data_IF_685730335118
#
_entry.id   IF_685730335118
#
_cell.length_a   1.000
_cell.length_b   1.000
_cell.length_c   1.000
_cell.angle_alpha   90.00
_cell.angle_beta   90.00
_cell.angle_gamma   90.00
#
_symmetry.space_group_name_H-M   'P 1'
#
loop_
_entity.id
_entity.type
_entity.pdbx_description
1 polymer ?
#
# COMPACT_ATOMS: atom_id res chain seq x y z
N UNK A 1 16.79 -4.01 -5.50
CA UNK A 1 18.06 -4.25 -6.56
C UNK A 1 17.47 -4.72 -7.92
N UNK A 2 17.21 -6.27 -8.54
CA UNK A 2 16.95 -6.47 -9.37
C UNK A 2 16.30 -5.95 -10.25
N UNK A 3 15.09 -5.54 -9.91
CA UNK A 3 13.65 -4.85 -10.65
C UNK A 3 13.85 -3.83 -11.35
N UNK A 4 14.49 -2.72 -10.66
CA UNK A 4 14.77 -1.55 -10.82
C UNK A 4 15.62 -1.49 -12.37
N UNK A 5 17.10 -2.48 -12.07
CA UNK A 5 17.73 -2.35 -13.18
C UNK A 5 17.18 -2.77 -14.37
N UNK A 6 16.58 -4.15 -14.35
CA UNK A 6 16.35 -4.42 -15.57
C UNK A 6 15.52 -3.34 -15.68
N UNK A 7 14.42 -2.87 -15.67
CA UNK A 7 13.45 -1.83 -15.74
C UNK A 7 14.00 -0.58 -16.50
N UNK A 8 15.11 -0.22 -16.19
CA UNK A 8 16.38 0.68 -16.98
C UNK A 8 16.75 0.34 -18.16
N UNK A 9 16.42 -1.20 -18.47
CA UNK A 9 17.01 -1.90 -19.82
C UNK A 9 15.83 -1.65 -20.82
N UNK A 10 14.72 -1.46 -20.54
CA UNK A 10 13.59 -1.09 -21.48
C UNK A 10 13.41 -0.01 -22.30
N UNK A 11 13.13 -0.22 -23.44
CA UNK A 11 13.04 0.80 -24.49
C UNK A 11 11.42 1.35 -23.91
N UNK A 12 11.13 2.26 -23.52
CA UNK A 12 10.36 2.72 -22.87
C UNK A 12 10.06 3.95 -23.19
N UNK A 13 8.74 4.86 -22.69
CA UNK A 13 8.69 6.17 -22.91
C UNK A 13 8.72 6.67 -21.45
N UNK A 14 9.71 7.47 -20.96
CA UNK A 14 10.15 7.82 -19.43
C UNK A 14 9.32 8.98 -19.14
N UNK A 15 8.83 9.55 -20.12
CA UNK A 15 7.95 10.94 -20.19
C UNK A 15 8.95 12.27 -20.50
N UNK A 16 8.66 13.56 -19.83
CA UNK A 16 8.38 13.52 -19.43
C UNK A 16 6.56 13.56 -20.01
N UNK A 17 5.15 13.56 -19.07
CA UNK A 17 3.90 13.47 -20.15
C UNK A 17 3.04 14.40 -19.33
N UNK A 18 2.38 14.80 -20.54
CA UNK A 18 1.76 15.98 -20.62
C UNK A 18 0.38 15.95 -19.93
N UNK A 19 -0.40 14.77 -19.32
CA UNK A 19 -1.29 14.65 -18.73
C UNK A 19 -0.88 13.56 -17.63
N UNK A 20 -2.05 13.57 -16.81
CA UNK A 20 -2.35 12.09 -15.81
C UNK A 20 -2.59 10.91 -16.30
N UNK A 21 -3.22 10.93 -17.48
CA UNK A 21 -4.28 9.82 -18.55
C UNK A 21 -2.58 9.07 -19.27
N UNK A 22 -1.74 9.64 -19.85
CA UNK A 22 -1.21 9.66 -20.61
C UNK A 22 0.76 9.43 -19.52
N UNK A 23 0.37 9.75 -18.08
CA UNK A 23 1.40 9.02 -17.26
C UNK A 23 0.61 8.04 -16.93
N UNK A 24 -0.34 7.86 -16.32
CA UNK A 24 -0.67 6.05 -16.36
C UNK A 24 -0.94 5.00 -17.37
N UNK A 25 -1.28 5.45 -18.48
CA UNK A 25 -0.92 4.44 -19.84
C UNK A 25 0.64 4.47 -19.55
N UNK A 26 1.37 5.45 -19.79
CA UNK A 26 2.88 5.20 -20.02
C UNK A 26 3.29 4.32 -18.59
N UNK A 27 3.26 4.04 -17.39
CA UNK A 27 3.06 3.32 -16.53
C UNK A 27 2.98 1.88 -16.31
N UNK A 28 1.36 1.39 -16.68
CA UNK A 28 0.80 0.10 -17.33
C UNK A 28 1.40 0.03 -18.80
N UNK A 29 2.18 0.31 -19.82
CA UNK A 29 2.79 -0.01 -21.00
C UNK A 29 4.58 -0.29 -20.60
N UNK A 30 4.91 0.42 -19.39
CA UNK A 30 6.25 -0.09 -18.92
C UNK A 30 6.07 -1.13 -18.14
N UNK A 31 4.78 -1.56 -17.30
CA UNK A 31 4.55 -2.73 -16.81
C UNK A 31 4.35 -4.21 -17.29
N UNK A 32 3.88 -3.59 -18.34
CA UNK A 32 3.46 -5.06 -19.70
C UNK A 32 4.55 -5.48 -20.43
N UNK A 33 4.99 -3.91 -20.79
CA UNK A 33 6.63 -4.46 -21.30
C UNK A 33 7.54 -5.67 -20.56
N UNK A 34 7.66 -4.76 -19.21
CA UNK A 34 8.63 -5.61 -17.98
C UNK A 34 7.72 -7.09 -17.92
N UNK A 35 6.43 -7.22 -18.30
CA UNK A 35 6.03 -8.32 -17.56
C UNK A 35 6.65 -9.61 -19.03
N UNK A 36 6.27 -8.83 -20.19
CA UNK A 36 6.69 -9.83 -21.41
C UNK A 36 8.06 -9.92 -21.72
N UNK A 37 9.27 -9.17 -20.95
CA UNK A 37 10.59 -9.37 -21.27
C UNK A 37 10.93 -10.38 -19.99
N UNK A 38 10.90 -9.40 -18.82
CA UNK A 38 11.51 -10.36 -17.69
C UNK A 38 10.48 -11.42 -16.66
N UNK A 39 9.03 -10.69 -16.58
CA UNK A 39 8.03 -11.86 -16.18
C UNK A 39 9.20 -13.54 -16.08
N UNK A 40 8.69 -14.30 -14.91
CA UNK A 40 8.83 -15.73 -14.81
C UNK A 40 7.83 -15.64 -13.90
N UNK A 41 6.99 -16.72 -14.34
CA UNK A 41 6.12 -17.61 -13.39
C UNK A 41 6.59 -17.98 -11.85
N UNK A 42 6.34 -17.81 -10.81
CA UNK A 42 7.03 -17.80 -9.38
C UNK A 42 7.34 -19.72 -9.43
N UNK A 43 8.04 -19.73 -8.96
CA UNK A 43 7.70 -21.50 -8.29
C UNK A 43 7.06 -21.37 -7.71
N UNK A 44 6.52 -22.71 -7.76
CA UNK A 44 6.11 -23.63 -6.95
C UNK A 44 6.33 -23.15 -5.39
N UNK A 45 7.62 -23.76 -5.06
CA UNK A 45 8.49 -23.86 -3.91
C UNK A 45 8.02 -22.00 -3.17
N UNK A 46 8.45 -21.64 -3.93
CA UNK A 46 8.19 -19.58 -3.62
C UNK A 46 6.89 -19.27 -2.59
N UNK A 47 7.22 -18.86 -1.57
CA UNK A 47 6.22 -18.62 -0.39
C UNK A 47 5.36 -17.43 -1.10
N UNK A 48 5.38 -16.65 -2.24
CA UNK A 48 4.78 -15.71 -2.37
C UNK A 48 3.63 -16.81 -3.78
N UNK A 49 4.08 -18.12 -3.94
CA UNK A 49 3.59 -19.02 -4.67
C UNK A 49 1.96 -18.93 -4.79
N UNK A 50 0.37 -18.71 -4.99
CA UNK A 50 -0.54 -18.59 -5.11
C UNK A 50 -0.78 -19.78 -5.99
N UNK A 51 -1.40 -20.78 -5.37
CA UNK A 51 -1.99 -21.93 -5.99
C UNK A 51 -3.56 -21.70 -6.32
N UNK A 52 -3.78 -21.96 -7.64
CA UNK A 52 -5.29 -21.38 -8.41
C UNK A 52 -4.80 -20.35 -8.79
N UNK A 53 -3.98 -19.43 -8.80
CA UNK A 53 -4.27 -18.48 -9.69
C UNK A 53 -2.90 -17.72 -11.01
N UNK A 54 -3.54 -17.58 -11.81
CA UNK A 54 -2.61 -17.29 -12.98
C UNK A 54 -1.85 -15.89 -13.02
N UNK A 55 -0.58 -16.64 -12.45
CA UNK A 55 0.99 -16.14 -12.20
C UNK A 55 1.23 -15.97 -13.60
N UNK A 56 0.70 -16.19 -14.86
CA UNK A 56 1.47 -16.33 -16.02
C UNK A 56 1.14 -14.53 -16.26
N UNK A 57 2.48 -14.22 -16.78
CA UNK A 57 2.62 -13.09 -17.46
C UNK A 57 1.46 -12.43 -18.55
N UNK A 58 0.78 -13.40 -19.33
CA UNK A 58 -0.39 -12.81 -20.02
C UNK A 58 -1.68 -12.26 -19.24
N UNK A 59 -1.93 -12.92 -18.09
CA UNK A 59 -2.84 -13.23 -16.98
C UNK A 59 -3.18 -11.24 -16.86
N UNK A 60 -1.27 -11.22 -16.21
CA UNK A 60 -1.48 -9.93 -15.79
C UNK A 60 -1.60 -8.64 -16.53
N UNK A 61 -0.79 -8.75 -17.70
CA UNK A 61 -1.06 -7.99 -19.00
C UNK A 61 -2.63 -7.87 -19.40
N UNK A 62 -3.97 -8.97 -19.90
CA UNK A 62 -4.92 -8.70 -19.52
C UNK A 62 -5.55 -8.32 -18.64
N UNK A 63 -5.22 -8.37 -17.65
CA UNK A 63 -5.95 -7.14 -16.02
C UNK A 63 -5.17 -5.69 -16.56
N UNK A 64 -4.42 -5.55 -16.88
CA UNK A 64 -3.37 -4.01 -17.36
C UNK A 64 -4.79 -3.83 -18.01
N UNK A 65 -4.70 -4.25 -19.27
CA UNK A 65 -5.82 -4.29 -20.47
C UNK A 65 -6.83 -3.39 -19.82
N UNK A 66 -7.88 -4.66 -18.96
CA UNK A 66 -8.73 -3.97 -18.67
C UNK A 66 -8.95 -2.99 -17.60
N UNK A 67 -7.45 -2.61 -17.24
CA UNK A 67 -7.41 -0.94 -16.35
C UNK A 67 -7.02 -0.24 -17.28
N UNK A 68 -6.67 -0.18 -18.12
CA UNK A 68 -6.39 1.16 -19.36
C UNK A 68 -7.99 1.49 -20.01
N UNK A 69 -8.32 0.27 -20.36
CA UNK A 69 -9.64 0.16 -21.10
C UNK A 69 -10.53 1.57 -19.22
N UNK A 70 -11.02 1.11 -18.30
CA UNK A 70 -11.58 1.86 -17.33
C UNK A 70 -10.90 3.43 -17.10
N UNK A 71 -9.60 3.37 -16.76
CA UNK A 71 -9.09 4.92 -16.48
C UNK A 71 -9.46 5.87 -16.81
N UNK A 72 -9.82 5.93 -18.31
CA UNK A 72 -9.92 7.36 -18.85
C UNK A 72 -11.82 7.94 -17.87
N UNK A 73 -12.50 7.30 -18.03
CA UNK A 73 -13.61 7.27 -16.65
C UNK A 73 -13.62 7.50 -15.57
N UNK A 74 -12.46 6.97 -14.47
CA UNK A 74 -12.23 7.00 -13.49
C UNK A 74 -11.53 8.31 -13.16
N UNK A 75 -10.58 8.88 -14.07
CA UNK A 75 -10.01 10.15 -13.46
C UNK A 75 -10.27 11.07 -13.11
N UNK A 76 -9.95 11.50 -11.83
CA UNK A 76 -10.42 12.73 -11.38
C UNK A 76 -10.18 14.16 -12.43
N UNK A 77 -11.15 15.05 -12.37
CA UNK A 77 -10.45 16.24 -13.14
C UNK A 77 -8.89 16.54 -12.92
N UNK A 78 -8.60 17.27 -14.14
CA UNK A 78 -7.22 18.14 -14.45
C UNK A 78 -6.89 18.69 -13.06
N UNK A 79 -7.92 19.27 -12.39
CA UNK A 79 -7.30 20.19 -11.16
C UNK A 79 -7.15 19.47 -10.40
N UNK A 80 -7.52 17.97 -10.24
CA UNK A 80 -6.90 17.22 -8.71
C UNK A 80 -5.67 16.75 -9.15
N UNK A 81 -5.79 16.16 -10.55
CA UNK A 81 -4.26 16.04 -10.48
C UNK A 81 -2.89 16.42 -11.27
N UNK A 82 -2.93 17.65 -10.57
CA UNK A 82 -1.79 18.46 -10.31
C UNK A 82 -0.58 16.98 -9.97
N UNK A 83 0.64 16.88 -9.98
CA UNK A 83 1.71 16.20 -9.65
C UNK A 83 2.13 17.21 -8.39
N UNK A 84 1.91 16.37 -7.25
CA UNK A 84 1.95 17.31 -6.02
C UNK A 84 2.72 16.04 -5.23
N UNK A 85 4.08 16.51 -4.79
CA UNK A 85 4.79 14.99 -3.50
C UNK A 85 4.29 15.30 -2.33
N UNK A 86 3.75 14.49 -1.63
CA UNK A 86 3.17 14.60 -0.53
C UNK A 86 3.88 13.45 0.51
N UNK A 87 4.33 14.43 1.59
CA UNK A 87 4.94 13.94 2.21
C UNK A 87 3.79 13.06 3.13
N UNK A 88 4.17 11.66 3.25
CA UNK A 88 3.23 11.52 4.53
C UNK A 88 3.28 11.42 6.15
N UNK A 89 4.40 12.39 6.19
CA UNK A 89 4.68 12.18 7.75
C UNK A 89 5.44 14.27 7.80
N UNK A 90 5.40 14.96 7.64
CA UNK A 90 5.73 16.32 7.71
C UNK A 90 5.39 16.88 9.01
N UNK A 91 6.22 16.12 9.52
CA UNK A 91 6.45 16.79 11.55
C UNK A 91 7.80 17.29 12.01
N UNK A 92 7.72 18.31 12.44
CA UNK A 92 8.89 19.07 13.40
C UNK A 92 10.35 18.06 13.40
N UNK A 93 9.85 17.04 13.85
CA UNK A 93 10.88 15.92 13.97
C UNK A 93 11.75 15.06 12.61
N UNK A 94 10.98 15.60 11.31
CA UNK A 94 11.42 15.62 10.00
C UNK A 94 11.93 16.57 9.32
N UNK A 95 12.04 18.12 9.71
CA UNK A 95 11.93 18.93 9.45
C UNK A 95 13.69 19.25 9.75
N UNK A 96 14.41 19.58 9.00
CA UNK A 96 15.78 19.91 9.58
C UNK A 96 16.18 21.25 9.18
N UNK A 97 16.12 22.11 10.28
CA UNK A 97 16.85 23.58 10.06
C UNK A 97 17.80 23.97 9.83
N UNK A 98 18.46 24.63 9.11
CA UNK A 98 19.83 25.21 9.70
C UNK A 98 20.61 25.54 10.52
N UNK A 99 21.68 25.12 11.10
CA UNK A 99 22.40 25.48 12.61
C UNK A 99 22.52 27.06 12.62
N UNK A 100 22.36 28.04 11.32
CA UNK A 100 23.16 29.11 11.56
C UNK A 100 22.18 29.91 10.60
N UNK A 101 22.02 31.22 11.09
CA UNK A 101 21.09 31.93 10.57
C UNK A 101 19.53 32.17 10.85
N UNK A 102 18.79 32.57 10.06
CA UNK A 102 17.22 32.76 10.16
C UNK A 102 16.75 31.28 9.86
N UNK A 103 15.56 31.06 10.74
CA UNK A 103 14.97 29.82 10.38
C UNK A 103 15.24 29.56 8.48
N UNK A 104 15.23 28.52 8.33
CA UNK A 104 15.49 28.04 6.49
C UNK A 104 16.21 26.56 6.79
N UNK A 105 14.86 25.76 6.21
CA UNK A 105 14.57 24.62 6.10
C UNK A 105 15.97 24.07 5.26
N UNK A 106 16.94 23.36 6.06
CA UNK A 106 18.18 22.70 5.52
C UNK A 106 17.94 21.25 4.41
N UNK A 107 16.93 20.56 5.52
CA UNK A 107 16.41 19.64 4.57
C UNK A 107 14.82 18.62 5.40
N UNK A 108 14.60 17.92 4.63
CA UNK A 108 13.04 17.30 4.99
C UNK A 108 13.33 15.72 4.58
N UNK A 109 13.12 14.61 5.70
CA UNK A 109 13.20 13.38 5.84
C UNK A 109 12.09 12.54 5.80
N UNK A 110 11.79 12.11 4.21
CA UNK A 110 11.14 11.12 4.23
C UNK A 110 10.64 9.84 4.84
N UNK A 111 10.41 9.89 5.82
CA UNK A 111 9.92 8.41 6.65
C UNK A 111 8.55 8.23 6.68
N UNK A 112 7.77 7.64 6.10
CA UNK A 112 6.15 7.09 6.19
C UNK A 112 6.48 7.60 7.27
N UNK A 113 5.45 7.50 8.39
CA UNK A 113 4.67 7.25 9.76
C UNK A 113 3.27 6.58 9.39
N UNK A 114 3.91 5.10 9.62
CA UNK A 114 2.60 3.86 9.81
C UNK A 114 1.61 4.49 10.59
N UNK A 115 2.23 4.92 11.84
CA UNK A 115 1.20 4.68 13.20
C UNK A 115 1.74 3.19 13.72
N UNK A 116 0.84 3.36 15.10
CA UNK A 116 0.69 2.01 15.22
C UNK A 116 -0.99 1.67 15.52
N UNK A 117 -1.21 0.59 14.56
CA UNK A 117 -2.56 0.04 14.65
C UNK A 117 -3.45 0.14 15.90
N UNK A 118 -2.81 -0.28 16.75
CA UNK A 118 -3.87 0.30 17.80
C UNK A 118 -4.61 1.66 18.21
N UNK A 119 -4.19 2.67 17.27
CA UNK A 119 -4.31 3.90 17.63
C UNK A 119 -5.66 3.87 16.67
N UNK A 120 -6.36 4.19 17.04
CA UNK A 120 -8.00 4.10 15.72
C UNK A 120 -7.72 5.68 15.16
N UNK A 121 -7.31 5.85 13.99
CA UNK A 121 -7.64 6.82 13.18
C UNK A 121 -9.01 6.91 12.57
N UNK A 122 -9.72 7.83 12.48
CA UNK A 122 -10.78 7.89 11.42
C UNK A 122 -10.31 8.04 10.44
N UNK A 123 -10.05 7.26 9.35
CA UNK A 123 -10.18 8.84 7.91
C UNK A 123 -11.18 9.52 7.89
N UNK A 124 -10.40 10.53 7.24
CA UNK A 124 -11.30 12.18 6.50
C UNK A 124 -12.72 12.50 7.29
N UNK A 125 -12.66 12.20 8.48
CA UNK A 125 -13.33 12.54 9.30
C UNK A 125 -12.89 13.29 10.51
N UNK A 126 -13.57 14.23 11.18
CA UNK A 126 -12.25 15.19 12.19
C UNK A 126 -12.52 14.60 13.41
N UNK A 127 -12.52 13.36 13.67
CA UNK A 127 -12.62 12.60 14.97
C UNK A 127 -10.90 12.21 15.64
N UNK A 128 -10.76 13.11 17.16
CA UNK A 128 -9.60 12.81 17.52
C UNK A 128 -9.05 11.42 17.16
N UNK A 129 -7.58 10.86 17.24
CA UNK A 129 -7.39 9.43 17.10
C UNK A 129 -7.53 9.23 18.60
N UNK A 130 -8.16 8.11 18.81
CA UNK A 130 -8.53 7.15 20.18
C UNK A 130 -7.86 6.16 20.34
N UNK A 131 -7.09 6.06 21.82
CA UNK A 131 -6.39 4.95 22.27
C UNK A 131 -7.32 3.49 22.26
N UNK A 132 -6.80 2.24 22.50
CA UNK A 132 -7.48 0.88 22.60
C UNK A 132 -7.85 1.27 23.46
N UNK A 133 -9.50 0.66 23.75
CA UNK A 133 -10.56 -0.11 25.20
C UNK A 133 -9.99 -0.22 25.92
N UNK A 134 -8.62 -1.03 25.83
CA UNK A 134 -8.09 -1.86 27.12
C UNK A 134 -7.00 -1.18 27.25
N UNK A 135 -6.43 0.01 27.29
CA UNK A 135 -5.27 0.96 27.50
C UNK A 135 -4.86 0.77 28.96
N UNK A 136 -5.91 0.45 29.50
CA UNK A 136 -5.49 0.56 31.30
C UNK A 136 -4.70 -0.68 31.53
N UNK A 137 -4.59 -1.79 30.88
CA UNK A 137 -4.09 -3.29 31.07
C UNK A 137 -2.94 -3.35 30.18
N UNK A 138 -2.42 -2.42 29.50
CA UNK A 138 -0.76 -2.67 28.80
C UNK A 138 0.20 -2.16 30.53
N UNK A 139 1.33 -1.94 30.29
CA UNK A 139 2.62 -2.08 31.13
C UNK A 139 2.64 -0.44 31.19
N UNK A 140 3.18 0.61 31.96
CA UNK A 140 3.40 1.60 32.42
C UNK A 140 4.34 2.64 31.03
N UNK A 141 5.15 1.51 30.67
CA UNK A 141 5.96 1.79 29.37
C UNK A 141 5.22 1.71 28.00
N UNK A 142 4.51 1.04 27.89
CA UNK A 142 3.47 0.64 26.58
C UNK A 142 2.14 1.36 26.50
N UNK A 143 2.15 2.17 27.79
CA UNK A 143 0.97 3.23 27.85
C UNK A 143 1.83 4.51 27.85
N UNK A 144 2.89 4.84 28.04
CA UNK A 144 3.48 6.26 27.69
C UNK A 144 3.88 6.16 26.19
N UNK A 145 4.63 4.65 25.52
CA UNK A 145 4.51 4.54 24.52
C UNK A 145 3.19 5.08 23.22
N UNK A 146 2.03 4.43 23.72
CA UNK A 146 1.02 4.66 23.15
C UNK A 146 0.36 5.85 23.24
N UNK A 147 0.48 6.67 24.40
CA UNK A 147 0.12 7.93 24.45
C UNK A 147 1.57 9.14 23.58
N UNK A 148 2.49 8.89 23.27
CA UNK A 148 3.25 9.51 22.37
C UNK A 148 2.68 9.06 20.86
N UNK A 149 1.97 8.29 20.50
CA UNK A 149 2.38 7.32 19.45
C UNK A 149 0.60 8.50 19.04
N UNK A 150 -0.71 8.00 19.81
CA UNK A 150 -1.68 9.02 19.74
C UNK A 150 -1.52 10.48 19.49
N UNK A 151 -0.53 11.28 20.57
CA UNK A 151 -0.02 12.75 20.05
C UNK A 151 0.14 12.88 18.81
N UNK A 152 1.23 11.87 18.17
CA UNK A 152 1.80 12.15 16.97
C UNK A 152 0.55 11.77 15.75
N UNK A 153 -0.29 10.99 16.27
CA UNK A 153 -1.74 10.63 15.16
C UNK A 153 -2.70 12.24 15.67
N UNK A 154 -2.57 13.06 16.37
CA UNK A 154 -3.55 13.95 16.60
C UNK A 154 -3.03 15.05 15.69
N UNK A 155 -1.74 15.06 16.02
CA UNK A 155 -0.79 16.43 15.21
C UNK A 155 -1.10 16.06 13.90
N UNK A 156 -0.95 14.84 13.18
CA UNK A 156 -1.72 14.62 11.73
C UNK A 156 -2.72 14.98 11.61
N UNK A 157 -4.08 14.61 12.25
CA UNK A 157 -5.31 15.29 12.28
C UNK A 157 -5.62 16.22 11.93
N UNK A 158 -4.49 17.36 12.45
CA UNK A 158 -4.44 18.86 12.62
C UNK A 158 -4.22 19.31 11.69
N UNK A 159 -2.85 18.69 10.75
CA UNK A 159 -2.11 19.22 9.48
C UNK A 159 -3.49 18.94 8.62
N UNK A 160 -4.04 17.70 8.74
CA UNK A 160 -5.70 17.52 7.70
C UNK A 160 -6.34 18.33 7.29
N UNK A 161 -6.27 18.66 9.11
CA UNK A 161 -7.45 20.00 8.93
C UNK A 161 -7.19 20.82 8.91
N UNK A 162 -5.87 21.53 8.83
CA UNK A 162 -5.21 22.70 8.21
C UNK A 162 -4.97 22.60 6.96
N UNK A 163 -4.71 22.08 6.48
CA UNK A 163 -5.02 21.38 4.54
C UNK A 163 -5.91 21.46 4.04
N UNK A 164 -7.01 21.09 4.85
CA UNK A 164 -8.63 21.06 4.32
C UNK A 164 -8.93 22.72 4.29
N UNK A 165 -8.79 23.69 5.47
CA UNK A 165 -8.82 24.23 5.75
C UNK A 165 -8.20 25.81 4.53
N UNK A 166 -7.12 25.37 4.04
CA UNK A 166 -6.11 26.41 3.52
C UNK A 166 -6.30 25.63 1.94
N UNK A 167 -6.59 25.00 1.46
CA UNK A 167 -6.55 24.80 0.50
C UNK A 167 -7.86 23.93 -0.30
N UNK A 168 -8.43 24.58 -0.68
CA UNK A 168 -9.96 24.27 -1.20
C UNK A 168 -10.18 23.49 -2.38
N UNK A 169 -9.07 23.05 -3.15
CA UNK A 169 -8.73 22.10 -4.43
C UNK A 169 -8.52 20.77 -3.48
N UNK A 170 -7.39 20.96 -2.35
CA UNK A 170 -7.02 19.29 -1.85
C UNK A 170 -8.46 19.00 -1.06
N UNK A 171 -9.27 19.94 0.16
CA UNK A 171 -10.54 19.95 0.51
C UNK A 171 -11.10 18.69 -0.57
N UNK A 172 -11.86 19.77 -1.91
CA UNK A 172 -12.62 18.98 -2.65
C UNK A 172 -11.72 17.46 -3.16
N UNK A 173 -10.73 17.32 -3.57
CA UNK A 173 -9.93 16.31 -3.76
C UNK A 173 -10.67 15.33 -2.81
N UNK A 174 -10.63 15.70 -1.58
CA UNK A 174 -10.19 14.12 -0.43
C UNK A 174 -11.83 13.90 -0.20
N UNK A 175 -13.19 14.65 -0.85
CA UNK A 175 -14.41 14.30 -0.85
C UNK A 175 -14.55 13.45 -2.26
N UNK A 176 -13.74 13.64 -3.11
CA UNK A 176 -13.78 13.51 -4.89
C UNK A 176 -14.22 11.52 -4.25
N UNK A 177 -15.50 11.13 -5.11
CA UNK A 177 -15.77 9.92 -5.04
C UNK A 177 -14.50 8.99 -5.29
N UNK A 178 -14.63 7.72 -5.34
CA UNK A 178 -13.65 7.21 -6.06
C UNK A 178 -12.32 7.31 -5.77
N UNK A 179 -11.80 8.17 -5.35
CA UNK A 179 -9.98 8.46 -5.16
C UNK A 179 -9.45 7.34 -4.53
N UNK A 180 -9.69 6.59 -3.64
CA UNK A 180 -8.81 5.73 -2.95
C UNK A 180 -8.88 4.31 -3.59
N UNK A 181 -9.77 4.12 -4.78
CA UNK A 181 -9.91 3.13 -5.77
C UNK A 181 -8.77 2.60 -6.66
N UNK A 182 -8.36 3.78 -6.79
CA UNK A 182 -7.20 3.89 -8.05
C UNK A 182 -6.03 2.94 -7.53
N UNK A 183 -5.66 3.03 -6.68
CA UNK A 183 -4.35 2.10 -6.21
C UNK A 183 -4.87 0.47 -5.88
N UNK A 184 -5.72 -0.06 -6.04
CA UNK A 184 -5.90 -1.09 -6.03
C UNK A 184 -6.41 -2.01 -7.07
N UNK A 185 -5.62 -3.06 -7.26
CA UNK A 185 -6.33 -4.28 -8.58
C UNK A 185 -8.08 -4.74 -8.51
N UNK A 186 -7.98 -4.88 -6.99
CA UNK A 186 -9.56 -5.32 -6.93
C UNK A 186 -10.45 -4.29 -6.89
N UNK A 187 -10.22 -2.94 -7.34
CA UNK A 187 -10.99 -1.72 -7.77
C UNK A 187 -11.88 -2.08 -8.76
N UNK A 188 -11.56 -2.41 -9.90
CA UNK A 188 -12.58 -3.17 -11.16
C UNK A 188 -13.68 -3.84 -11.01
N UNK A 189 -13.59 -4.68 -10.16
CA UNK A 189 -15.29 -5.23 -10.06
C UNK A 189 -15.77 -4.64 -8.98
N UNK A 190 -15.53 -3.40 -8.12
CA UNK A 190 -15.92 -2.50 -7.22
C UNK A 190 -16.31 -0.86 -8.57
N UNK A 191 -15.89 -0.80 -9.52
CA UNK A 191 -16.34 -0.17 -10.57
C UNK A 191 -16.90 -0.36 -11.09
N UNK A 192 -17.25 -1.72 -11.80
CA UNK A 192 -18.43 -2.10 -12.31
C UNK A 192 -19.96 -2.33 -11.09
N UNK A 193 -19.55 -2.36 -10.11
CA UNK A 193 -21.02 -2.36 -9.26
C UNK A 193 -21.28 -1.12 -9.43
N UNK A 194 -20.20 -0.02 -9.02
CA UNK A 194 -20.66 1.83 -9.05
C UNK A 194 -21.01 2.07 -10.45
N UNK A 195 -20.57 1.79 -11.52
CA UNK A 195 -20.39 1.96 -13.28
C UNK A 195 -21.24 3.41 -13.25
N UNK A 196 -22.59 3.07 -12.44
CA UNK A 196 -23.83 4.31 -12.95
C UNK A 196 -23.93 5.03 -12.37
N UNK A 197 -22.80 5.18 -11.19
CA UNK A 197 -22.62 6.42 -10.31
C UNK A 197 -21.36 7.37 -11.58
N UNK A 198 -20.49 6.53 -11.52
CA UNK A 198 -19.25 6.57 -12.39
C UNK A 198 -19.32 7.02 -13.46
N UNK A 199 -20.10 7.00 -14.95
CA UNK A 199 -20.01 6.91 -15.86
C UNK A 199 -21.36 6.78 -16.57
N UNK A 200 -22.30 7.82 -16.16
CA UNK A 200 -24.25 7.69 -16.30
C UNK A 200 -24.33 7.30 -17.58
N UNK A 201 -25.08 6.15 -18.12
CA UNK A 201 -25.61 5.95 -19.69
C UNK A 201 -24.17 5.47 -20.29
N UNK A 202 -23.17 5.21 -19.76
CA UNK A 202 -22.28 4.61 -20.49
C UNK A 202 -22.25 3.39 -20.07
N UNK A 203 -21.84 2.21 -21.33
CA UNK A 203 -21.49 0.85 -20.67
C UNK A 203 -20.40 0.62 -20.19
N UNK A 204 -20.62 -0.25 -19.02
CA UNK A 204 -18.89 -0.71 -18.91
C UNK A 204 -18.17 -1.29 -19.62
N UNK A 205 -16.79 -0.77 -20.10
CA UNK A 205 -16.14 -0.88 -20.87
C UNK A 205 -15.33 -2.24 -20.99
N UNK A 206 -15.06 -3.49 -19.72
CA UNK A 206 -15.25 -4.38 -19.91
C UNK A 206 -15.75 -5.25 -19.97
N UNK A 207 -15.58 -6.86 -20.53
CA UNK A 207 -16.43 -7.96 -20.11
C UNK A 207 -15.86 -8.70 -19.25
N UNK A 208 -16.82 -9.87 -18.64
CA UNK A 208 -16.01 -10.76 -17.59
C UNK A 208 -16.23 -11.97 -18.41
N UNK A 209 -15.23 -13.02 -18.09
CA UNK A 209 -15.42 -14.29 -18.10
C UNK A 209 -15.89 -14.56 -16.69
N UNK A 210 -17.29 -15.35 -16.69
CA UNK A 210 -18.12 -16.14 -15.61
C UNK A 210 -16.77 -16.54 -14.81
N UNK A 211 -15.75 -17.20 -15.50
CA UNK A 211 -14.95 -17.92 -14.85
C UNK A 211 -13.95 -17.12 -14.10
N UNK A 212 -13.53 -16.71 -14.91
CA UNK A 212 -12.27 -15.75 -13.94
C UNK A 212 -13.02 -14.72 -12.67
N UNK A 213 -14.12 -14.25 -13.13
CA UNK A 213 -15.28 -13.81 -11.60
C UNK A 213 -15.17 -14.58 -10.56
N UNK A 214 -15.44 -15.77 -10.82
CA UNK A 214 -15.63 -17.02 -9.58
C UNK A 214 -14.35 -17.22 -9.05
N UNK A 215 -13.06 -17.70 -9.90
CA UNK A 215 -12.28 -17.39 -9.66
C UNK A 215 -11.28 -16.68 -8.49
N UNK A 216 -11.58 -15.09 -8.84
CA UNK A 216 -11.30 -14.01 -7.78
C UNK A 216 -12.08 -13.99 -6.67
N UNK A 217 -13.50 -14.13 -6.98
CA UNK A 217 -14.33 -13.96 -5.79
C UNK A 217 -13.92 -15.33 -4.54
N UNK A 218 -13.30 -16.59 -5.27
CA UNK A 218 -13.05 -17.66 -4.30
C UNK A 218 -11.46 -17.41 -3.81
N UNK A 219 -10.57 -16.67 -4.85
CA UNK A 219 -9.25 -16.15 -4.06
C UNK A 219 -8.75 -15.41 -3.47
N UNK A 220 -9.94 -13.99 -3.57
CA UNK A 220 -9.13 -12.95 -2.99
C UNK A 220 -9.51 -13.07 -0.92
N UNK A 221 -10.59 -14.18 -0.70
CA UNK A 221 -10.89 -13.49 1.02
C UNK A 221 -9.29 -14.65 1.39
N UNK A 222 -8.61 -15.81 0.59
CA UNK A 222 -7.68 -16.07 1.27
C UNK A 222 -6.63 -15.41 0.91
N UNK A 223 -6.56 -14.58 0.40
CA UNK A 223 -5.45 -13.36 0.30
C UNK A 223 -5.33 -12.15 1.39
N UNK A 224 -6.70 -11.67 1.40
CA UNK A 224 -6.60 -10.70 2.59
C UNK A 224 -6.47 -11.59 3.54
N UNK A 225 -6.91 -12.81 4.13
CA UNK A 225 -6.65 -13.63 5.31
C UNK A 225 -5.54 -13.75 5.54
N UNK A 226 -4.47 -14.28 4.51
CA UNK A 226 -3.17 -14.59 4.63
C UNK A 226 -2.32 -13.33 4.75
N UNK A 227 -2.40 -11.93 4.10
CA UNK A 227 -1.87 -11.29 4.61
C UNK A 227 -2.49 -10.50 5.73
N UNK A 228 -3.54 -10.67 6.22
CA UNK A 228 -3.41 -10.37 7.66
C UNK A 228 -2.87 -11.42 8.94
N UNK A 229 -2.70 -12.64 8.29
CA UNK A 229 -1.86 -13.64 9.21
C UNK A 229 -0.57 -13.19 9.36
N UNK A 230 0.20 -13.25 8.04
CA UNK A 230 1.78 -12.38 7.73
C UNK A 230 2.02 -10.92 8.98
N UNK A 231 1.00 -10.28 8.95
CA UNK A 231 1.49 -8.92 9.67
C UNK A 231 1.29 -9.20 11.50
N UNK A 232 -0.15 -10.05 11.41
CA UNK A 232 -0.11 -10.69 12.97
C UNK A 232 1.30 -11.01 13.67
N UNK A 233 2.05 -12.23 12.57
CA UNK A 233 2.99 -12.56 12.86
C UNK A 233 4.11 -11.82 12.92
N UNK A 234 4.52 -10.46 12.25
CA UNK A 234 5.42 -9.54 12.06
C UNK A 234 5.44 -8.66 13.29
N UNK A 235 4.13 -8.39 13.72
CA UNK A 235 3.45 -8.01 14.81
C UNK A 235 4.20 -8.36 16.23
N UNK A 236 3.91 -9.50 16.29
CA UNK A 236 3.83 -10.53 17.33
C UNK A 236 5.57 -10.86 17.05
N UNK A 237 6.50 -10.86 16.61
CA UNK A 237 7.78 -11.01 16.56
C UNK A 237 8.57 -9.98 16.56
N UNK A 238 7.99 -8.54 16.36
CA UNK A 238 8.64 -7.47 16.49
C UNK A 238 9.58 -7.24 15.51
N UNK A 239 8.77 -7.12 14.39
CA UNK A 239 9.98 -7.24 13.18
C UNK A 239 9.61 -5.49 12.30
N UNK A 240 10.26 -5.03 12.38
CA UNK A 240 10.50 -4.09 10.89
C UNK A 240 9.69 -4.56 9.51
N UNK A 241 9.28 -3.65 8.64
CA UNK A 241 8.18 -3.58 7.88
C UNK A 241 9.48 -4.65 6.94
N UNK A 242 10.50 -4.75 6.67
CA UNK A 242 11.13 -5.67 5.97
C UNK A 242 11.63 -7.06 6.39
N UNK A 243 11.07 -7.25 7.59
CA UNK A 243 11.43 -8.37 8.39
C UNK A 243 12.99 -7.84 8.95
N UNK A 244 13.24 -6.59 9.34
CA UNK A 244 14.46 -6.27 9.43
C UNK A 244 14.49 -6.54 10.84
N UNK A 245 15.54 -6.93 12.37
CA UNK A 245 15.85 -6.97 13.14
C UNK A 245 17.53 -6.70 13.82
N UNK A 246 17.59 -5.58 14.76
CA UNK A 246 18.66 -5.49 15.12
C UNK A 246 19.40 -6.79 15.73
N UNK A 247 20.72 -6.22 15.54
CA UNK A 247 21.52 -7.92 15.59
C UNK A 247 21.10 -8.26 17.64
N UNK A 248 21.31 -6.98 18.01
CA UNK A 248 20.65 -7.53 19.54
C UNK A 248 19.35 -8.14 19.82
N UNK A 249 18.57 -7.89 18.84
CA UNK A 249 17.21 -8.76 18.85
C UNK A 249 17.29 -10.27 17.86
N UNK A 250 18.19 -10.30 17.24
CA UNK A 250 18.13 -11.30 16.38
C UNK A 250 18.20 -12.44 16.62
N UNK A 251 19.15 -13.28 18.08
CA UNK A 251 18.95 -14.44 18.33
C UNK A 251 17.61 -14.90 19.24
N UNK A 252 16.95 -13.76 19.83
CA UNK A 252 15.69 -13.65 20.11
C UNK A 252 14.41 -14.13 19.47
N UNK A 253 14.74 -13.01 18.14
CA UNK A 253 13.76 -13.07 17.34
C UNK A 253 13.24 -14.63 16.32
N UNK A 254 15.04 -14.93 16.44
CA UNK A 254 15.25 -16.66 15.37
C UNK A 254 14.41 -17.24 16.49
N UNK A 255 14.65 -17.10 18.05
CA UNK A 255 13.86 -18.62 18.39
C UNK A 255 12.65 -18.11 18.80
N UNK A 256 11.77 -17.67 18.98
CA UNK A 256 10.60 -17.09 18.86
C UNK A 256 9.96 -17.75 17.15
N UNK A 257 10.37 -17.25 16.00
CA UNK A 257 9.87 -16.99 14.98
C UNK A 257 10.39 -19.38 14.86
N UNK A 258 11.10 -19.89 15.12
CA UNK A 258 10.93 -21.37 14.92
C UNK A 258 9.55 -21.96 16.14
N UNK A 259 9.15 -21.22 17.02
CA UNK A 259 7.86 -21.44 17.87
C UNK A 259 6.52 -20.99 16.61
N UNK A 260 6.35 -20.09 15.97
CA UNK A 260 6.03 -19.46 15.28
C UNK A 260 5.69 -20.19 14.22
N UNK A 261 6.43 -20.44 13.52
CA UNK A 261 5.96 -21.30 12.22
C UNK A 261 6.00 -22.80 12.26
N UNK A 262 6.35 -23.16 13.55
CA UNK A 262 5.46 -24.60 13.81
C UNK A 262 3.69 -24.58 13.92
N UNK A 263 3.46 -23.39 14.81
CA UNK A 263 2.44 -22.81 14.87
C UNK A 263 1.16 -22.12 13.33
N UNK A 264 1.76 -22.00 12.63
CA UNK A 264 1.66 -21.41 11.25
C UNK A 264 1.66 -22.83 10.86
N UNK A 265 2.29 -23.51 10.62
CA UNK A 265 2.17 -24.78 10.04
C UNK A 265 0.68 -26.00 10.16
N UNK A 266 0.83 -26.05 11.73
CA UNK A 266 -0.12 -27.03 12.19
C UNK A 266 -1.53 -25.92 12.34
N UNK A 267 -1.87 -24.42 12.46
CA UNK A 267 -2.65 -24.24 12.65
C UNK A 267 -3.41 -23.71 11.29
N UNK A 268 -2.61 -23.55 10.51
CA UNK A 268 -3.21 -22.58 8.92
C UNK A 268 -2.32 -23.06 7.61
N UNK A 269 -1.32 -24.04 7.18
CA UNK A 269 -0.84 -24.53 6.99
C UNK A 269 -0.19 -23.07 5.51
N UNK A 270 0.08 -23.86 4.12
CA UNK A 270 0.43 -22.73 3.03
C UNK A 270 1.93 -22.24 3.49
N UNK A 271 2.28 -21.49 2.68
CA UNK A 271 3.46 -20.97 3.20
C UNK A 271 4.08 -19.93 4.26
N UNK A 272 4.55 -20.09 4.58
CA UNK A 272 5.42 -19.14 5.72
C UNK A 272 6.53 -17.92 4.98
N UNK A 273 5.83 -16.65 5.33
CA UNK A 273 7.16 -15.46 4.73
C UNK A 273 8.23 -15.19 5.69
N UNK A 274 8.26 -15.62 6.83
CA UNK A 274 9.44 -15.05 7.77
C UNK A 274 10.69 -15.92 8.36
N UNK A 275 11.17 -16.43 6.59
CA UNK A 275 12.45 -17.27 6.78
C UNK A 275 13.84 -15.97 6.23
N UNK A 276 14.60 -17.11 6.90
CA UNK A 276 16.15 -16.22 6.66
C UNK A 276 16.75 -16.07 5.44
N UNK A 277 17.17 -15.00 5.33
CA UNK A 277 17.79 -14.72 3.58
C UNK A 277 16.25 -14.81 2.37
N UNK A 278 14.81 -14.73 3.24
CA UNK A 278 14.11 -14.91 2.33
C UNK A 278 13.25 -13.68 1.68
N UNK A 279 12.37 -14.08 0.81
CA UNK A 279 12.23 -12.51 -0.03
C UNK A 279 10.96 -11.71 1.40
N UNK A 280 11.09 -10.35 1.32
CA UNK A 280 10.09 -10.23 2.31
C UNK A 280 8.80 -9.94 1.69
N UNK A 281 7.51 -9.71 2.05
CA UNK A 281 6.42 -9.55 1.99
C UNK A 281 6.39 -8.15 1.77
N UNK A 282 6.40 -6.89 1.98
CA UNK A 282 6.64 -5.94 2.27
C UNK A 282 7.56 -4.94 1.25
N UNK A 283 8.33 -5.61 0.32
CA UNK A 283 9.35 -5.20 -0.23
C UNK A 283 9.98 -5.60 -1.42
N UNK A 284 8.34 -5.93 -1.89
CA UNK A 284 7.73 -6.51 -3.23
C UNK A 284 7.54 -5.39 -4.71
#
# INVERSE_FOLDING_TARGET
MRKAWRRSLLDVDRGPWPDTLSYIKAVIEIEKKWLENFAVPRNRRDIFYRPNHEEKPDSHIRLLDKFLAVIPSILPPDEFCAPMLWHTNLQAINIFVSSEGPPDIASIVVHRYDGDDRITIVPREPILPLLPPDFDKYSKEEQAYLKREEKLAQLHKYYEACIIERNALFAARMTYPHVDRIVALIALLDFERDWDDIALGEPFPISWDASEVARHRKAYPKLTEHEWRVRAVAKALDLALDGWVTNEQYDDVTRRNKIVIKHWKSRWGGPYSFQEGGRSWNLL
#
